data_IF_862416065265
#
_entry.id   IF_862416065265
#
_cell.length_a   1.000
_cell.length_b   1.000
_cell.length_c   1.000
_cell.angle_alpha   90.00
_cell.angle_beta   90.00
_cell.angle_gamma   90.00
#
_symmetry.space_group_name_H-M   'P 1'
#
loop_
_entity.id
_entity.type
_entity.pdbx_description
1 polymer ?
#
# COMPACT_ATOMS: atom_id res chain seq x y z
N UNK A 1 -4.56 -28.80 25.82
CA UNK A 1 -5.37 -28.73 24.84
C UNK A 1 -6.33 -28.10 24.43
N UNK A 2 -5.87 -26.99 23.71
CA UNK A 2 -6.71 -26.18 22.97
C UNK A 2 -7.93 -26.55 22.35
N UNK A 3 -9.27 -26.62 22.62
CA UNK A 3 -10.36 -26.57 22.42
C UNK A 3 -10.50 -26.34 20.81
N UNK A 4 -10.51 -26.98 20.07
CA UNK A 4 -11.14 -27.16 18.83
C UNK A 4 -12.20 -25.85 18.26
N UNK A 5 -12.39 -25.25 19.24
CA UNK A 5 -13.83 -24.18 19.31
C UNK A 5 -12.98 -22.95 18.36
N UNK A 6 -13.36 -22.99 17.68
CA UNK A 6 -13.17 -21.20 16.63
C UNK A 6 -12.59 -21.14 15.27
N UNK A 7 -11.97 -22.40 14.72
CA UNK A 7 -11.05 -22.05 13.16
C UNK A 7 -12.36 -22.56 12.58
N UNK A 8 -12.58 -21.51 12.09
CA UNK A 8 -13.81 -21.68 10.41
C UNK A 8 -12.43 -22.44 9.74
N UNK A 9 -12.36 -23.55 9.76
CA UNK A 9 -11.70 -24.12 8.17
C UNK A 9 -12.58 -23.77 7.55
N UNK A 10 -13.51 -23.40 6.90
CA UNK A 10 -13.95 -22.32 5.85
C UNK A 10 -13.00 -21.64 5.18
N UNK A 11 -11.47 -22.22 5.10
CA UNK A 11 -10.66 -20.81 4.19
C UNK A 11 -11.57 -20.32 2.98
N UNK A 12 -12.35 -19.23 3.62
CA UNK A 12 -12.62 -18.67 2.59
C UNK A 12 -11.20 -18.07 1.50
N UNK A 13 -11.50 -18.79 0.70
CA UNK A 13 -10.64 -18.74 -1.06
C UNK A 13 -10.97 -17.61 -0.94
N UNK A 14 -10.40 -16.29 -0.47
CA UNK A 14 -10.88 -14.57 -0.68
C UNK A 14 -10.18 -14.46 -1.19
N UNK A 15 -8.78 -15.28 -1.79
CA UNK A 15 -8.12 -14.74 -3.09
C UNK A 15 -8.28 -15.55 -4.41
N UNK A 16 -9.28 -16.27 -4.59
CA UNK A 16 -9.65 -16.26 -5.69
C UNK A 16 -10.09 -15.31 -6.80
N UNK A 17 -8.91 -14.43 -6.94
CA UNK A 17 -8.47 -12.94 -8.09
C UNK A 17 -8.61 -13.81 -8.90
N UNK A 18 -10.06 -13.71 -9.50
CA UNK A 18 -10.30 -14.67 -10.77
C UNK A 18 -10.52 -13.21 -12.18
N UNK A 19 -9.37 -12.69 -11.64
CA UNK A 19 -9.13 -11.58 -12.63
C UNK A 19 -7.81 -10.98 -12.87
N UNK A 20 -6.86 -11.37 -13.90
CA UNK A 20 -5.78 -10.98 -14.36
C UNK A 20 -5.36 -9.37 -13.88
N UNK A 21 -5.79 -8.91 -12.36
CA UNK A 21 -5.11 -7.89 -12.13
C UNK A 21 -3.77 -7.67 -11.31
N UNK A 22 -3.54 -7.18 -11.67
CA UNK A 22 -1.73 -6.34 -11.20
C UNK A 22 -2.12 -6.08 -9.79
N UNK A 23 -2.16 -6.64 -8.40
CA UNK A 23 -2.25 -7.06 -7.30
C UNK A 23 -1.27 -5.42 -6.62
N UNK A 24 -2.27 -4.64 -6.27
CA UNK A 24 -1.23 -3.19 -5.54
C UNK A 24 -1.85 -2.64 -4.14
N UNK A 25 -1.66 -1.99 -3.91
CA UNK A 25 -1.65 -1.55 -2.20
C UNK A 25 -3.01 -0.64 -2.34
N UNK A 26 -3.71 -0.33 -3.51
CA UNK A 26 -5.32 -0.02 -3.62
C UNK A 26 -6.54 -0.87 -3.24
N UNK A 27 -6.11 -1.95 -4.28
CA UNK A 27 -6.73 -3.31 -4.85
C UNK A 27 -6.78 -4.11 -3.27
N UNK A 28 -5.41 -4.26 -2.90
CA UNK A 28 -5.69 -4.92 -1.47
C UNK A 28 -6.00 -4.63 0.40
N UNK A 29 -6.29 -2.88 -0.22
CA UNK A 29 -6.97 -2.22 0.74
C UNK A 29 -8.46 -2.49 0.62
N UNK A 30 -8.73 -2.37 -0.26
CA UNK A 30 -10.47 -2.66 -0.72
C UNK A 30 -10.76 -4.01 -0.76
N UNK A 31 -9.77 -4.92 -0.95
CA UNK A 31 -10.15 -6.22 -0.27
C UNK A 31 -10.34 -6.79 0.88
N UNK A 32 -9.25 -6.01 1.49
CA UNK A 32 -8.95 -6.53 3.25
C UNK A 32 -10.60 -6.21 4.06
N UNK A 33 -10.36 -4.67 3.31
CA UNK A 33 -11.86 -4.12 3.94
C UNK A 33 -13.13 -4.92 3.83
N UNK A 34 -13.14 -5.61 3.06
CA UNK A 34 -14.86 -5.81 2.57
C UNK A 34 -14.68 -7.55 3.53
N UNK A 35 -13.12 -8.43 2.69
CA UNK A 35 -13.40 -9.77 4.01
C UNK A 35 -13.66 -9.41 5.71
N UNK A 36 -12.60 -7.90 6.32
CA UNK A 36 -13.59 -8.16 7.48
C UNK A 36 -14.84 -7.56 7.19
N UNK A 37 -15.29 -6.68 6.89
CA UNK A 37 -16.95 -6.73 7.10
C UNK A 37 -17.71 -7.89 7.07
N UNK A 38 -17.28 -8.65 6.03
CA UNK A 38 -18.00 -9.75 5.43
C UNK A 38 -17.80 -10.92 7.00
N UNK A 39 -16.95 -11.05 7.64
CA UNK A 39 -16.31 -11.61 8.86
C UNK A 39 -17.43 -11.04 9.82
N UNK A 40 -17.23 -9.70 10.01
CA UNK A 40 -18.39 -9.18 10.94
C UNK A 40 -19.55 -9.30 11.19
N UNK A 41 -19.90 -9.40 10.03
CA UNK A 41 -21.32 -9.26 9.16
C UNK A 41 -21.62 -10.83 9.90
N UNK A 42 -20.83 -12.05 9.12
CA UNK A 42 -20.83 -13.46 9.46
C UNK A 42 -21.18 -13.94 10.91
N UNK A 43 -20.23 -13.28 11.71
CA UNK A 43 -20.00 -13.80 12.74
C UNK A 43 -20.96 -13.02 14.06
N UNK A 44 -21.44 -12.06 13.69
CA UNK A 44 -22.22 -11.12 14.44
C UNK A 44 -21.54 -10.74 15.63
N UNK A 45 -20.69 -11.32 16.68
CA UNK A 45 -19.93 -10.99 17.64
C UNK A 45 -19.04 -10.18 17.77
N UNK A 46 -18.26 -9.62 18.53
CA UNK A 46 -16.75 -8.83 18.43
C UNK A 46 -15.59 -10.32 18.96
N UNK A 47 -16.27 -11.03 18.37
CA UNK A 47 -14.92 -11.97 17.91
C UNK A 47 -13.72 -11.87 17.63
N UNK A 48 -13.00 -12.00 17.98
CA UNK A 48 -11.12 -11.43 17.78
C UNK A 48 -11.00 -12.15 16.29
N UNK A 49 -11.25 -11.58 15.51
CA UNK A 49 -11.73 -12.11 14.05
C UNK A 49 -9.66 -11.89 13.65
N UNK A 50 -8.78 -12.49 13.36
CA UNK A 50 -7.82 -12.82 13.03
C UNK A 50 -7.69 -13.16 12.03
N UNK A 51 -7.03 -12.21 10.76
CA UNK A 51 -6.67 -11.93 9.72
C UNK A 51 -5.09 -12.36 9.99
N UNK A 52 -4.91 -13.71 9.34
CA UNK A 52 -3.21 -13.82 8.55
C UNK A 52 -3.03 -13.50 7.57
N UNK A 53 -2.02 -12.92 7.22
CA UNK A 53 -1.14 -12.30 5.72
C UNK A 53 0.27 -12.45 6.01
N UNK A 54 0.57 -13.01 4.78
CA UNK A 54 2.10 -13.47 4.55
C UNK A 54 2.58 -11.42 4.45
N UNK A 55 3.90 -11.41 4.32
CA UNK A 55 4.22 -10.26 4.10
C UNK A 55 4.36 -9.75 3.14
N UNK A 56 3.77 -9.58 2.03
CA UNK A 56 3.96 -9.02 0.38
C UNK A 56 4.16 -7.39 0.73
N UNK A 57 5.65 -7.19 -0.44
CA UNK A 57 5.92 -5.93 -0.47
C UNK A 57 4.44 -4.92 -0.77
N UNK A 58 3.31 -5.06 -1.70
CA UNK A 58 2.30 -4.86 -1.84
C UNK A 58 0.74 -4.10 -0.76
N UNK A 59 1.53 -5.03 0.28
CA UNK A 59 0.40 -5.16 1.60
C UNK A 59 0.60 -3.49 2.17
N UNK A 60 1.98 -2.51 1.89
CA UNK A 60 2.00 -1.54 2.30
C UNK A 60 1.79 -0.28 1.60
N UNK A 61 1.24 0.82 2.03
CA UNK A 61 0.96 2.01 1.19
C UNK A 61 2.25 3.47 1.70
N UNK A 62 2.75 3.57 1.07
CA UNK A 62 3.88 4.47 1.32
C UNK A 62 3.04 5.60 1.42
N UNK A 63 3.47 6.45 2.56
CA UNK A 63 2.98 8.05 2.77
C UNK A 63 3.04 8.72 1.62
N UNK A 64 2.65 10.16 1.17
CA UNK A 64 2.68 10.90 -0.13
C UNK A 64 4.06 11.67 0.19
N UNK A 65 4.76 12.05 1.12
CA UNK A 65 5.54 12.57 1.75
C UNK A 65 6.74 11.54 1.14
N UNK A 66 6.49 10.42 1.39
CA UNK A 66 7.57 9.42 0.83
C UNK A 66 7.96 8.53 -0.21
N UNK A 67 6.68 9.16 -1.45
CA UNK A 67 6.19 8.50 -2.69
C UNK A 67 7.37 8.96 -3.86
N UNK A 68 8.38 8.33 -4.14
CA UNK A 68 9.52 8.95 -5.06
C UNK A 68 9.06 9.49 -6.43
N UNK A 69 9.66 9.97 -7.39
CA UNK A 69 8.75 10.26 -8.61
C UNK A 69 8.98 8.64 -9.57
N UNK A 70 8.48 8.06 -10.28
CA UNK A 70 8.39 7.34 -10.98
C UNK A 70 8.84 7.36 -12.19
N UNK A 71 9.46 6.71 -13.38
CA UNK A 71 10.61 6.09 -14.65
C UNK A 71 9.03 7.24 -15.20
N UNK A 72 8.40 6.77 -15.05
CA UNK A 72 6.95 6.66 -16.22
C UNK A 72 6.34 8.52 -16.21
N UNK A 73 6.98 9.12 -15.08
CA UNK A 73 6.54 10.42 -15.22
C UNK A 73 6.85 11.43 -15.87
N UNK A 74 6.23 12.16 -16.26
CA UNK A 74 6.71 13.71 -17.56
C UNK A 74 7.77 14.37 -17.05
N UNK A 75 8.14 15.01 -17.78
CA UNK A 75 9.63 16.05 -17.13
C UNK A 75 9.44 16.99 -16.05
N UNK A 76 8.02 17.88 -16.05
CA UNK A 76 6.93 18.39 -15.71
C UNK A 76 6.72 18.02 -14.37
N UNK A 77 5.90 16.87 -13.98
CA UNK A 77 5.68 16.30 -12.74
C UNK A 77 6.96 15.69 -12.21
N UNK A 78 8.15 15.90 -12.21
CA UNK A 78 8.91 15.48 -11.47
C UNK A 78 9.91 17.44 -11.34
N UNK A 79 9.97 18.08 -12.10
CA UNK A 79 9.90 19.26 -11.73
C UNK A 79 9.10 19.82 -10.42
N UNK A 80 7.57 19.31 -10.28
CA UNK A 80 6.60 19.79 -9.83
C UNK A 80 6.76 19.29 -8.08
N UNK A 81 7.73 17.86 -8.20
CA UNK A 81 7.59 17.41 -6.65
C UNK A 81 9.07 17.52 -6.28
N UNK A 82 10.36 18.18 -7.08
CA UNK A 82 11.00 18.59 -6.52
C UNK A 82 10.86 20.07 -6.00
N UNK A 83 9.94 20.72 -6.63
CA UNK A 83 9.68 21.95 -6.05
C UNK A 83 8.63 22.09 -5.03
N UNK A 84 7.96 21.28 -5.01
CA UNK A 84 7.20 21.04 -3.19
C UNK A 84 7.89 20.47 -2.35
N UNK A 85 8.70 19.65 -2.53
CA UNK A 85 10.01 19.64 -1.65
C UNK A 85 11.19 20.72 -1.11
N UNK A 86 11.04 21.74 -2.13
CA UNK A 86 11.95 22.88 -1.85
C UNK A 86 13.19 22.06 -2.65
N UNK A 87 13.23 21.69 -3.41
CA UNK A 87 14.74 20.73 -3.54
C UNK A 87 15.21 21.50 -4.67
N UNK A 88 16.36 22.11 -4.98
CA UNK A 88 16.70 23.24 -5.72
C UNK A 88 17.39 22.36 -6.71
N UNK A 89 16.49 22.64 -8.24
CA UNK A 89 17.42 22.22 -9.64
C UNK A 89 17.53 22.97 -10.81
N UNK A 90 18.29 23.18 -11.62
CA UNK A 90 18.22 23.45 -13.00
C UNK A 90 17.79 23.44 -13.84
N UNK A 91 16.89 24.00 -14.63
CA UNK A 91 15.52 24.38 -15.52
C UNK A 91 16.08 23.25 -16.72
N UNK A 92 17.53 23.47 -17.44
CA UNK A 92 18.09 22.70 -18.38
C UNK A 92 18.74 21.09 -18.23
N UNK A 93 18.07 20.52 -16.83
CA UNK A 93 18.34 18.79 -16.39
C UNK A 93 17.55 18.62 -17.54
N UNK A 94 18.11 17.63 -17.72
CA UNK A 94 17.45 16.18 -18.51
C UNK A 94 16.21 15.94 -17.55
N UNK A 95 15.31 14.97 -17.86
CA UNK A 95 14.21 14.22 -17.30
C UNK A 95 14.99 13.16 -16.30
N UNK A 96 16.34 12.36 -17.12
CA UNK A 96 16.81 11.77 -16.09
C UNK A 96 17.97 12.06 -15.03
N UNK A 97 18.15 12.94 -15.02
CA UNK A 97 18.94 13.87 -14.17
C UNK A 97 17.77 14.19 -12.95
N UNK A 98 17.16 14.72 -13.43
CA UNK A 98 16.05 15.42 -12.53
C UNK A 98 14.98 13.94 -11.77
N UNK A 99 15.40 12.84 -12.53
CA UNK A 99 15.06 11.38 -11.80
C UNK A 99 15.80 11.38 -11.07
N UNK A 100 17.19 11.07 -11.06
CA UNK A 100 17.84 10.98 -9.89
C UNK A 100 18.09 11.41 -8.72
N UNK A 101 17.90 12.85 -9.14
CA UNK A 101 18.39 13.92 -8.49
C UNK A 101 16.60 13.96 -7.49
N UNK A 102 15.84 13.90 -7.64
CA UNK A 102 14.79 13.29 -6.96
C UNK A 102 14.27 12.20 -5.86
N UNK A 103 15.61 10.64 -6.83
CA UNK A 103 15.50 9.60 -6.36
C UNK A 103 16.52 9.86 -4.93
N UNK A 104 17.43 10.72 -5.00
CA UNK A 104 18.75 10.65 -4.13
C UNK A 104 18.61 11.65 -3.04
N UNK A 105 16.93 12.64 -3.20
CA UNK A 105 16.43 13.22 -2.31
C UNK A 105 15.15 12.68 -1.46
N UNK A 106 14.85 11.49 -1.65
CA UNK A 106 13.48 11.15 -1.36
C UNK A 106 13.62 10.58 0.11
N UNK A 107 12.78 11.03 0.74
CA UNK A 107 12.62 10.45 2.14
C UNK A 107 12.48 9.36 2.32
N UNK A 108 13.16 8.77 3.75
CA UNK A 108 13.16 7.25 4.09
C UNK A 108 11.74 7.15 4.12
N UNK A 109 11.17 5.31 3.31
CA UNK A 109 10.06 4.64 3.38
C UNK A 109 9.06 4.97 4.54
N UNK A 110 8.23 5.89 4.85
CA UNK A 110 7.32 6.19 5.57
C UNK A 110 5.82 5.09 5.12
N UNK A 111 5.39 4.26 5.98
CA UNK A 111 4.17 3.16 5.63
C UNK A 111 3.17 4.55 6.37
N UNK A 112 2.11 3.96 5.91
CA UNK A 112 0.69 4.77 6.48
C UNK A 112 0.42 3.19 7.41
N UNK A 113 0.37 3.92 8.95
CA UNK A 113 0.00 2.91 9.82
C UNK A 113 -1.29 3.81 10.69
N UNK A 114 -2.35 2.89 10.46
CA UNK A 114 -3.14 3.09 11.46
C UNK A 114 -2.91 3.40 12.76
N UNK A 115 -3.57 4.30 13.53
CA UNK A 115 -3.63 4.49 14.78
C UNK A 115 -4.18 3.35 15.78
N UNK A 116 -3.27 2.75 16.65
CA UNK A 116 -4.27 1.73 17.07
C UNK A 116 -5.37 2.74 18.06
N UNK A 117 -6.65 2.65 18.11
CA UNK A 117 -7.14 2.60 19.35
C UNK A 117 -7.16 1.73 20.41
#
# INVERSE_FOLDING_TARGET
>A
MLSDRGVDKNTVNIFLCDENHSMNSTYFIGWLRKAAAHLRHKHREPTQNCIVLDNARWHNELCDDAKPPKRSWRKNQIEEWLTRRSIKYESLLKKAQLLELAIANAAPKKFKTDAAA
#
